data_IF_606434007905
#
_entry.id   IF_606434007905
#
_cell.length_a   1.000
_cell.length_b   1.000
_cell.length_c   1.000
_cell.angle_alpha   90.00
_cell.angle_beta   90.00
_cell.angle_gamma   90.00
#
_symmetry.space_group_name_H-M   'P 1'
#
loop_
_entity.id
_entity.type
_entity.pdbx_description
1 polymer ?
#
# COMPACT_ATOMS: atom_id res chain seq x y z
N UNK A 1 -33.06 -1.31 -23.11
CA UNK A 1 -33.74 0.02 -22.37
C UNK A 1 -32.17 1.21 -22.06
N UNK A 2 -32.65 1.92 -22.43
CA UNK A 2 -31.33 3.40 -22.43
C UNK A 2 -30.78 3.36 -21.00
N UNK A 3 -31.56 3.36 -20.32
CA UNK A 3 -31.22 3.60 -18.68
C UNK A 3 -30.35 2.74 -18.18
N UNK A 4 -30.24 1.41 -18.82
CA UNK A 4 -29.42 0.24 -17.83
C UNK A 4 -28.16 0.38 -19.13
N UNK A 5 -28.29 1.00 -19.80
CA UNK A 5 -26.90 1.12 -21.01
C UNK A 5 -26.03 2.29 -19.99
N UNK A 6 -26.86 3.62 -19.81
CA UNK A 6 -26.01 4.81 -19.16
C UNK A 6 -25.55 4.18 -17.61
N UNK A 7 -26.26 3.40 -16.63
CA UNK A 7 -25.44 3.33 -15.96
C UNK A 7 -24.55 1.78 -16.18
N UNK A 8 -24.65 1.21 -17.02
CA UNK A 8 -23.34 0.33 -17.45
C UNK A 8 -22.16 1.01 -18.12
N UNK A 9 -22.80 2.19 -18.66
CA UNK A 9 -21.31 3.09 -19.17
C UNK A 9 -21.26 3.77 -18.46
N UNK A 10 -21.23 4.01 -17.28
CA UNK A 10 -20.92 4.80 -16.36
C UNK A 10 -19.92 4.71 -15.10
N UNK A 11 -20.42 2.67 -15.54
CA UNK A 11 -19.80 1.56 -14.03
C UNK A 11 -18.56 1.26 -15.22
N UNK A 12 -18.46 1.81 -16.32
CA UNK A 12 -17.95 0.48 -17.30
C UNK A 12 -16.23 0.46 -17.37
N UNK A 13 -15.78 1.71 -17.14
CA UNK A 13 -14.44 1.98 -16.78
C UNK A 13 -14.29 1.84 -15.38
N UNK A 14 -15.19 1.16 -14.20
CA UNK A 14 -14.66 1.49 -12.50
C UNK A 14 -13.79 0.26 -12.57
N UNK A 15 -14.07 -0.98 -13.16
CA UNK A 15 -13.17 -2.41 -13.05
C UNK A 15 -11.84 -2.06 -13.26
N UNK A 16 -11.59 -1.14 -14.48
CA UNK A 16 -10.17 -1.34 -15.31
C UNK A 16 -9.26 0.04 -14.20
N UNK A 17 -10.08 0.55 -13.71
CA UNK A 17 -9.20 2.16 -13.04
C UNK A 17 -9.32 0.92 -11.52
N UNK A 18 -9.88 0.58 -11.03
CA UNK A 18 -9.08 0.10 -9.84
C UNK A 18 -8.43 -1.21 -9.96
N UNK A 19 -9.08 -1.77 -10.91
CA UNK A 19 -7.72 -2.64 -11.55
C UNK A 19 -6.14 -1.90 -11.73
N UNK A 20 -6.15 -1.59 -12.46
CA UNK A 20 -4.67 -0.43 -12.85
C UNK A 20 -4.48 0.21 -11.64
N UNK A 21 -5.30 0.43 -10.44
CA UNK A 21 -4.73 0.98 -9.16
C UNK A 21 -4.25 -0.02 -8.39
N UNK A 22 -4.90 -1.27 -8.65
CA UNK A 22 -4.47 -2.09 -7.38
C UNK A 22 -3.55 -2.54 -7.35
N UNK A 23 -3.27 -2.83 -9.32
CA UNK A 23 -1.60 -3.59 -9.67
C UNK A 23 -0.76 -2.48 -9.56
N UNK A 24 -0.72 -0.90 -9.68
CA UNK A 24 0.30 0.02 -9.48
C UNK A 24 0.54 -0.26 -7.68
N UNK A 25 -0.21 -0.46 -7.08
CA UNK A 25 -0.17 -0.38 -5.55
C UNK A 25 0.66 -1.80 -5.06
N UNK A 26 0.49 -3.42 -5.74
CA UNK A 26 0.65 -4.30 -5.76
C UNK A 26 2.06 -4.28 -5.88
N UNK A 27 2.73 -3.56 -7.02
CA UNK A 27 4.19 -3.27 -7.33
C UNK A 27 4.76 -2.34 -6.50
N UNK A 28 4.16 -1.17 -6.14
CA UNK A 28 4.78 -0.64 -5.03
C UNK A 28 5.42 -1.07 -3.53
N UNK A 29 3.96 -2.14 -3.32
CA UNK A 29 4.33 -2.60 -2.11
C UNK A 29 5.48 -3.96 -2.38
N UNK A 30 5.74 -4.49 -3.64
CA UNK A 30 6.76 -5.20 -3.69
C UNK A 30 7.96 -4.78 -3.69
N UNK A 31 7.90 -3.56 -4.07
CA UNK A 31 9.34 -2.98 -4.64
C UNK A 31 10.14 -2.65 -3.10
N UNK A 32 8.84 -2.23 -1.79
CA UNK A 32 9.31 -1.56 -0.86
C UNK A 32 9.71 -3.22 -0.34
N UNK A 33 8.87 -3.81 -0.28
CA UNK A 33 9.16 -5.02 0.71
C UNK A 33 10.58 -5.98 0.43
N UNK A 34 10.52 -5.50 -1.15
CA UNK A 34 12.16 -6.28 -1.37
C UNK A 34 13.17 -4.96 -1.09
N UNK A 35 12.99 -3.77 -0.41
CA UNK A 35 13.75 -3.03 -0.50
C UNK A 35 14.38 -2.91 1.14
N UNK A 36 13.31 -3.56 2.04
CA UNK A 36 12.89 -3.45 3.68
C UNK A 36 13.36 -4.91 3.75
N UNK A 37 13.59 -6.05 2.84
CA UNK A 37 14.66 -6.90 3.04
C UNK A 37 15.78 -6.50 2.91
N UNK A 38 16.04 -6.70 1.70
CA UNK A 38 17.76 -6.40 1.89
C UNK A 38 18.36 -5.31 2.66
N UNK A 39 17.85 -4.54 3.19
CA UNK A 39 18.45 -3.41 4.07
C UNK A 39 18.26 -4.37 5.84
N UNK A 40 17.27 -4.81 5.83
CA UNK A 40 17.53 -5.39 7.44
C UNK A 40 17.59 -6.90 7.79
N UNK A 41 17.82 -7.34 6.24
CA UNK A 41 18.82 -8.64 6.41
C UNK A 41 20.20 -8.53 7.20
N UNK A 42 20.94 -7.56 5.76
CA UNK A 42 22.43 -7.94 6.84
C UNK A 42 22.02 -7.03 7.90
N UNK A 43 21.58 -5.81 8.26
CA UNK A 43 21.83 -5.59 9.35
C UNK A 43 21.72 -6.66 11.33
N UNK A 44 21.13 -7.59 10.87
CA UNK A 44 21.09 -8.39 11.83
C UNK A 44 22.64 -9.57 12.02
N UNK A 45 22.82 -9.71 10.43
CA UNK A 45 23.83 -10.21 10.52
C UNK A 45 25.24 -9.46 10.84
N UNK A 46 25.51 -7.84 10.62
CA UNK A 46 26.42 -7.77 10.48
C UNK A 46 26.62 -6.92 11.94
N UNK A 47 25.72 -7.08 12.99
CA UNK A 47 25.72 -7.18 14.51
C UNK A 47 26.03 -7.66 15.33
N UNK A 48 25.62 -8.86 14.27
CA UNK A 48 26.28 -10.32 15.24
C UNK A 48 27.84 -10.75 15.15
N UNK A 49 28.20 -10.55 13.73
CA UNK A 49 29.39 -10.27 13.57
C UNK A 49 30.35 -9.51 14.12
N UNK A 50 30.57 -8.18 14.28
CA UNK A 50 30.36 -7.15 15.36
C UNK A 50 30.56 -7.41 16.57
N UNK A 51 29.66 -8.23 17.18
CA UNK A 51 29.67 -8.96 18.63
C UNK A 51 30.73 -9.70 18.72
N UNK A 52 30.69 -10.82 17.86
CA UNK A 52 31.63 -11.42 18.04
C UNK A 52 33.18 -11.34 18.37
N UNK A 53 33.47 -10.56 17.17
CA UNK A 53 34.37 -9.50 16.74
C UNK A 53 35.34 -8.85 18.11
N UNK A 54 34.01 -8.18 18.26
CA UNK A 54 34.34 -7.24 19.66
C UNK A 54 34.99 -8.52 21.14
N UNK A 55 33.83 -9.79 21.35
CA UNK A 55 33.99 -10.96 22.02
C UNK A 55 35.63 -11.17 22.35
N UNK A 56 36.18 -11.06 20.96
CA UNK A 56 37.87 -12.43 20.55
C UNK A 56 38.62 -11.56 20.36
N UNK A 57 38.05 -9.96 20.38
CA UNK A 57 38.96 -8.54 20.72
C UNK A 57 40.06 -8.55 19.24
N UNK A 58 39.02 -9.33 17.95
CA UNK A 58 39.58 -9.67 16.55
C UNK A 58 39.81 -7.95 15.87
N UNK A 59 39.16 -6.66 16.64
CA UNK A 59 39.08 -5.53 16.22
C UNK A 59 39.71 -4.66 16.65
N UNK A 60 40.52 -3.58 16.09
CA UNK A 60 41.36 -2.51 16.93
C UNK A 60 40.21 -1.41 16.77
N UNK A 61 40.23 -0.47 17.39
CA UNK A 61 39.22 0.34 18.22
C UNK A 61 38.91 0.93 17.14
N UNK A 62 39.54 1.79 15.95
CA UNK A 62 39.32 2.58 14.68
C UNK A 62 38.74 1.55 14.04
N UNK A 63 38.88 0.38 13.66
CA UNK A 63 37.72 -1.22 12.83
C UNK A 63 36.33 -1.07 14.04
N UNK A 64 36.49 -0.86 14.82
CA UNK A 64 35.08 -0.90 15.64
C UNK A 64 34.38 0.14 15.43
N UNK A 65 34.75 1.39 15.35
CA UNK A 65 34.14 2.69 15.51
C UNK A 65 33.53 2.82 13.84
N UNK A 66 34.22 1.98 12.55
CA UNK A 66 33.69 1.93 11.29
C UNK A 66 33.10 1.09 10.64
N UNK A 67 32.97 -0.63 11.62
CA UNK A 67 31.85 -1.58 11.88
C UNK A 67 30.74 -0.49 12.29
N UNK A 68 31.01 0.36 13.58
CA UNK A 68 29.50 0.39 13.89
C UNK A 68 28.75 1.72 13.44
N UNK A 69 29.37 2.78 12.49
CA UNK A 69 28.82 3.60 11.59
C UNK A 69 28.44 3.62 10.48
N UNK A 70 29.12 1.85 10.28
CA UNK A 70 28.04 1.29 8.89
C UNK A 70 27.08 0.84 9.29
N UNK A 71 26.76 0.21 10.31
CA UNK A 71 25.69 -0.34 11.20
C UNK A 71 24.17 0.44 11.12
N UNK A 72 24.90 2.32 11.82
CA UNK A 72 24.25 3.03 11.99
C UNK A 72 23.12 3.40 10.55
N UNK A 73 24.58 4.01 9.63
CA UNK A 73 23.70 4.04 8.10
C UNK A 73 22.92 3.47 7.65
N UNK A 74 22.69 2.17 7.84
CA UNK A 74 22.40 0.87 7.29
C UNK A 74 20.67 1.09 8.16
N UNK A 75 20.83 1.24 9.41
CA UNK A 75 19.59 1.82 10.27
C UNK A 75 18.89 2.93 9.74
N UNK A 76 19.50 3.81 9.41
CA UNK A 76 19.44 5.44 8.82
C UNK A 76 18.11 5.07 7.53
N UNK A 77 18.83 4.01 6.74
CA UNK A 77 18.02 3.73 5.61
C UNK A 77 17.34 2.66 5.72
N UNK A 78 16.90 2.25 7.17
CA UNK A 78 16.15 0.82 7.12
C UNK A 78 14.75 1.89 7.73
N UNK A 79 15.17 2.86 8.27
CA UNK A 79 14.29 4.20 8.42
C UNK A 79 13.22 4.54 7.86
N UNK A 80 14.73 5.05 6.64
CA UNK A 80 13.79 5.71 5.57
C UNK A 80 13.10 4.98 4.97
N UNK A 81 13.31 3.76 4.51
CA UNK A 81 12.49 2.70 4.23
C UNK A 81 10.83 2.49 4.59
N UNK A 82 10.86 2.45 6.13
CA UNK A 82 9.91 2.10 6.71
C UNK A 82 8.70 3.20 6.70
N UNK A 83 9.49 4.81 6.43
CA UNK A 83 8.99 5.39 6.57
C UNK A 83 7.93 5.42 4.75
N UNK A 84 8.66 5.57 3.67
CA UNK A 84 7.88 5.40 2.63
C UNK A 84 7.13 4.07 2.52
N UNK A 85 7.40 2.91 3.20
CA UNK A 85 6.20 1.95 3.37
C UNK A 85 5.03 2.74 3.83
N UNK A 86 4.97 3.31 5.58
CA UNK A 86 4.25 4.37 5.53
C UNK A 86 3.30 5.06 4.90
N UNK A 87 3.74 5.92 4.21
CA UNK A 87 3.40 6.63 2.66
C UNK A 87 2.63 5.87 1.92
N UNK A 88 2.90 4.62 1.51
CA UNK A 88 2.16 3.69 0.45
C UNK A 88 0.97 3.31 1.43
N UNK A 89 0.79 2.93 2.07
CA UNK A 89 -0.18 2.58 3.19
C UNK A 89 -1.22 3.65 3.48
N UNK A 90 -1.05 4.96 3.35
CA UNK A 90 -1.47 6.17 3.41
C UNK A 90 -2.44 6.63 1.79
N UNK A 91 -1.36 6.44 0.68
CA UNK A 91 -1.65 6.94 -0.24
C UNK A 91 -3.02 5.44 -0.72
N UNK A 92 -2.50 4.26 -0.57
CA UNK A 92 -3.13 2.98 -0.20
C UNK A 92 -4.99 3.49 0.33
N UNK A 93 -4.92 3.72 1.16
CA UNK A 93 -5.98 3.54 2.23
C UNK A 93 -6.84 5.21 2.10
N UNK A 94 -6.59 6.11 1.14
CA UNK A 94 -7.15 7.03 0.75
C UNK A 94 -7.83 6.89 -1.05
N UNK A 95 -6.99 5.96 -1.42
CA UNK A 95 -7.51 5.59 -2.50
C UNK A 95 -8.76 4.77 -2.48
N UNK A 96 -8.66 3.61 -1.74
CA UNK A 96 -9.71 3.00 -1.62
C UNK A 96 -10.98 3.46 -0.37
N UNK A 97 -10.68 4.85 -0.07
CA UNK A 97 -11.73 5.70 0.35
C UNK A 97 -12.05 6.48 -0.92
N UNK A 98 -11.46 6.81 -1.75
CA UNK A 98 -11.92 7.38 -2.85
C UNK A 98 -12.92 6.38 -3.67
N UNK A 99 -12.40 4.91 -3.88
CA UNK A 99 -12.97 3.99 -4.61
C UNK A 99 -14.89 3.62 -3.88
N UNK A 100 -14.94 3.62 -3.13
CA UNK A 100 -15.70 3.36 -2.07
C UNK A 100 -16.86 4.26 -2.30
N UNK A 101 -16.05 5.76 -2.21
CA UNK A 101 -17.34 7.03 -2.24
C UNK A 101 -17.80 6.88 -3.72
N UNK A 102 -17.00 6.66 -4.73
CA UNK A 102 -17.33 6.35 -5.75
C UNK A 102 -18.46 5.78 -6.04
N UNK A 103 -18.49 4.36 -5.94
CA UNK A 103 -19.02 3.04 -5.75
C UNK A 103 -20.72 3.24 -5.23
N UNK A 104 -20.75 4.12 -4.16
CA UNK A 104 -21.52 4.71 -3.11
C UNK A 104 -22.04 6.12 -4.01
N UNK A 105 -21.38 6.39 -4.25
CA UNK A 105 -22.53 7.59 -5.49
C UNK A 105 -22.97 7.23 -6.54
N UNK A 106 -22.37 6.54 -7.21
CA UNK A 106 -23.09 5.88 -8.43
C UNK A 106 -24.07 5.01 -8.13
N UNK A 107 -24.15 4.14 -6.97
CA UNK A 107 -25.22 3.21 -6.31
C UNK A 107 -26.13 4.10 -5.96
N UNK A 108 -25.89 5.45 -5.12
CA UNK A 108 -27.39 6.33 -4.54
C UNK A 108 -27.71 6.81 -5.56
N UNK A 109 -27.47 7.60 -6.98
CA UNK A 109 -27.66 7.63 -8.21
C UNK A 109 -28.54 6.89 -8.95
N UNK A 110 -28.29 5.61 -9.14
CA UNK A 110 -28.74 4.93 -9.59
C UNK A 110 -29.94 3.70 -9.41
N UNK A 111 -30.27 4.18 -7.56
CA UNK A 111 -30.97 4.19 -6.78
C UNK A 111 -32.33 4.58 -6.66
N UNK A 112 -32.26 6.65 -6.76
CA UNK A 112 -32.91 6.99 -6.84
C UNK A 112 -33.30 7.68 -8.16
N UNK A 113 -33.18 7.01 -9.46
CA UNK A 113 -33.39 6.47 -10.30
C UNK A 113 -34.70 5.63 -10.77
N UNK A 114 -34.33 4.46 -10.19
CA UNK A 114 -35.08 3.75 -10.06
C UNK A 114 -36.12 3.94 -9.72
N UNK A 115 -36.28 5.01 -8.50
CA UNK A 115 -36.97 5.01 -7.47
C UNK A 115 -38.21 6.33 -8.34
N UNK A 116 -37.57 7.09 -9.17
CA UNK A 116 -38.45 7.71 -10.16
C UNK A 116 -38.95 7.17 -11.51
N UNK A 117 -38.56 6.54 -11.66
CA UNK A 117 -39.09 5.27 -12.92
C UNK A 117 -39.95 4.47 -12.74
N UNK A 118 -40.08 3.84 -11.15
CA UNK A 118 -41.09 2.83 -10.68
C UNK A 118 -40.81 2.82 -9.19
N UNK A 119 -41.87 4.30 -8.69
CA UNK A 119 -42.27 3.89 -7.53
C UNK A 119 -42.37 3.09 -6.67
N UNK A 120 -41.83 2.70 -5.74
CA UNK A 120 -41.44 1.42 -4.56
C UNK A 120 -40.82 0.65 -4.99
N UNK A 121 -40.19 0.25 -6.60
CA UNK A 121 -39.26 -0.39 -6.71
C UNK A 121 -37.86 -0.89 -5.86
N UNK A 122 -37.42 -0.03 -5.83
CA UNK A 122 -36.11 -0.23 -4.38
C UNK A 122 -36.14 -0.84 -2.97
N UNK A 123 -37.71 -0.63 -2.83
CA UNK A 123 -37.87 -1.43 -1.50
C UNK A 123 -38.56 -3.25 -1.37
N UNK A 124 -38.55 -3.38 -3.11
CA UNK A 124 -38.78 -5.11 -3.33
C UNK A 124 -37.50 -5.37 -3.99
N UNK A 125 -36.29 -4.26 -3.92
CA UNK A 125 -35.11 -5.41 -4.22
C UNK A 125 -34.22 -5.42 -2.95
N UNK A 126 -34.23 -5.07 -1.96
CA UNK A 126 -33.55 -4.71 -0.66
C UNK A 126 -34.04 -5.84 0.21
N UNK A 127 -35.73 -6.32 -0.11
CA UNK A 127 -35.62 -7.70 0.84
C UNK A 127 -35.46 -9.19 0.20
#
# INVERSE_FOLDING_TARGET
MLYFEDFMEAIESLPAEVNETLSNLREIDYQTQGCILATLEPVNGLISTLFENCKFSRLSPKEKEIEYEKILNLYDQALAQSSKKTEIVRNLYELYRKVVRKLDAELGKFRLELEADNSGVTSKIEH
#
